data_IF_532251833520
#
_entry.id   IF_532251833520
#
_cell.length_a   1.000
_cell.length_b   1.000
_cell.length_c   1.000
_cell.angle_alpha   90.00
_cell.angle_beta   90.00
_cell.angle_gamma   90.00
#
_symmetry.space_group_name_H-M   'P 1'
#
loop_
_entity.id
_entity.type
_entity.pdbx_description
1 polymer ?
#
# COMPACT_ATOMS: atom_id res chain seq x y z
N UNK A 1 -28.10 4.13 13.13
CA UNK A 1 -27.47 4.17 12.88
C UNK A 1 -27.13 4.65 11.31
N UNK A 2 -26.96 5.66 11.17
CA UNK A 2 -26.32 6.03 9.31
C UNK A 2 -25.34 5.65 8.40
N UNK A 3 -25.38 4.25 8.07
CA UNK A 3 -24.74 3.77 6.97
C UNK A 3 -23.80 4.94 6.29
N UNK A 4 -22.45 4.53 5.80
CA UNK A 4 -21.86 5.49 5.10
C UNK A 4 -22.14 4.91 3.59
N UNK A 5 -22.47 5.76 2.59
CA UNK A 5 -23.43 5.78 1.00
C UNK A 5 -22.58 5.07 0.33
N UNK A 6 -22.25 4.19 -0.26
CA UNK A 6 -21.57 3.55 -1.47
C UNK A 6 -21.80 4.21 -2.38
N UNK A 7 -20.83 4.61 -3.41
CA UNK A 7 -20.58 4.92 -4.12
C UNK A 7 -20.91 6.46 -4.38
N UNK A 8 -21.15 6.81 -3.50
CA UNK A 8 -20.92 8.53 -3.35
C UNK A 8 -19.55 8.93 -2.58
N UNK A 9 -19.15 10.25 -3.11
CA UNK A 9 -18.62 10.66 -2.05
C UNK A 9 -18.43 11.10 -1.13
N UNK A 10 -18.44 11.37 0.12
CA UNK A 10 -18.60 11.54 1.37
C UNK A 10 -17.15 12.35 2.40
N UNK A 11 -17.52 13.15 2.59
CA UNK A 11 -16.54 13.92 3.81
C UNK A 11 -16.40 13.05 5.27
N UNK A 12 -15.33 12.73 5.74
CA UNK A 12 -14.47 12.24 7.27
C UNK A 12 -13.93 12.97 7.70
N UNK A 13 -13.63 12.71 8.67
CA UNK A 13 -12.59 13.10 9.48
C UNK A 13 -11.87 12.31 10.23
N UNK A 14 -10.32 12.31 10.01
CA UNK A 14 -9.78 11.38 10.83
C UNK A 14 -10.11 11.31 12.57
N UNK A 15 -10.75 9.97 13.04
CA UNK A 15 -10.65 10.11 14.38
C UNK A 15 -8.91 9.83 15.10
N UNK A 16 -8.04 8.58 14.44
CA UNK A 16 -6.87 7.98 14.78
C UNK A 16 -6.72 7.47 13.47
N UNK A 17 -5.77 7.10 13.60
CA UNK A 17 -4.53 5.55 13.24
C UNK A 17 -4.26 4.89 14.18
N UNK A 18 -4.07 3.50 14.02
CA UNK A 18 -4.15 2.18 14.57
C UNK A 18 -3.42 1.79 14.03
N UNK A 19 -2.26 1.52 14.39
CA UNK A 19 -0.98 0.40 14.10
C UNK A 19 -0.84 -0.76 14.61
N UNK A 20 -0.76 -1.99 14.44
CA UNK A 20 -0.38 -2.84 15.64
C UNK A 20 1.35 -2.76 15.89
N UNK A 21 1.86 -3.16 16.49
CA UNK A 21 3.05 -3.44 17.03
C UNK A 21 4.14 -4.46 15.90
N UNK A 22 3.35 -5.60 15.60
CA UNK A 22 3.94 -5.98 14.55
C UNK A 22 3.76 -5.84 13.11
N UNK A 23 4.57 -5.90 12.13
CA UNK A 23 4.23 -5.41 10.53
C UNK A 23 4.00 -4.12 10.71
N UNK A 24 4.24 -2.84 11.38
CA UNK A 24 4.11 -1.93 12.07
C UNK A 24 4.79 -0.95 10.42
N UNK A 25 4.34 -1.64 9.74
CA UNK A 25 4.65 -0.31 7.81
C UNK A 25 3.77 -0.84 7.54
N UNK A 26 3.33 -2.32 7.38
CA UNK A 26 2.39 -2.65 6.21
C UNK A 26 0.88 -3.20 6.79
N UNK A 27 0.74 -2.93 8.09
CA UNK A 27 -0.30 -3.03 8.13
C UNK A 27 -1.03 -2.12 8.93
N UNK A 28 -2.02 -1.56 8.81
CA UNK A 28 -2.81 -0.53 9.51
C UNK A 28 -4.29 -0.44 9.23
N UNK A 29 -4.70 1.01 10.24
CA UNK A 29 -6.09 1.35 10.16
C UNK A 29 -6.13 2.35 10.25
N UNK A 30 -6.47 3.23 9.34
CA UNK A 30 -7.01 4.93 9.76
C UNK A 30 -8.70 4.69 9.74
N UNK A 31 -8.94 4.68 11.12
CA UNK A 31 -9.99 5.17 11.77
C UNK A 31 -11.04 6.18 11.59
N UNK A 32 -12.04 7.09 10.97
CA UNK A 32 -12.67 7.70 10.13
C UNK A 32 -13.67 7.72 10.60
N UNK A 33 -14.66 8.87 10.85
CA UNK A 33 -15.75 9.68 11.60
C UNK A 33 -16.63 9.82 10.59
N UNK A 34 -17.48 9.93 10.01
CA UNK A 34 -19.28 9.89 9.47
C UNK A 34 -20.24 10.00 10.26
N UNK A 35 -20.51 11.06 10.09
CA UNK A 35 -21.44 11.47 11.38
C UNK A 35 -21.21 10.73 12.40
N UNK A 36 -22.66 9.93 12.90
CA UNK A 36 -22.54 9.28 13.49
C UNK A 36 -21.22 8.10 13.56
N UNK A 37 -21.07 7.52 12.79
CA UNK A 37 -20.36 6.36 12.90
C UNK A 37 -18.97 6.02 11.82
N UNK A 38 -18.64 5.31 12.59
CA UNK A 38 -17.04 5.35 12.85
C UNK A 38 -16.59 3.78 11.54
N UNK A 39 -15.96 4.15 10.95
CA UNK A 39 -15.26 3.18 9.97
C UNK A 39 -13.94 3.51 9.72
N UNK A 40 -13.34 1.46 9.94
CA UNK A 40 -11.76 1.21 9.69
C UNK A 40 -11.61 0.97 8.39
N UNK A 41 -10.41 2.12 7.81
CA UNK A 41 -10.14 1.88 6.76
C UNK A 41 -8.70 1.29 6.30
N UNK A 42 -8.43 -0.11 6.02
CA UNK A 42 -7.45 -1.40 6.17
C UNK A 42 -6.62 -0.19 4.85
N UNK A 43 -5.16 -0.33 5.34
CA UNK A 43 -4.35 -0.08 4.69
C UNK A 43 -2.94 -0.17 5.34
N UNK A 44 -2.03 -0.12 4.37
CA UNK A 44 -0.46 0.31 5.00
C UNK A 44 -0.01 0.88 6.06
N UNK A 45 0.62 0.59 7.29
CA UNK A 45 0.79 2.11 7.93
C UNK A 45 1.75 3.02 7.63
N UNK A 46 2.42 2.82 6.35
CA UNK A 46 3.23 3.71 5.80
C UNK A 46 2.17 4.60 5.43
N UNK A 47 1.49 4.86 4.97
CA UNK A 47 0.25 5.51 4.30
C UNK A 47 -0.36 6.53 4.74
N UNK A 48 -0.76 5.25 6.01
CA UNK A 48 -2.17 5.99 7.29
C UNK A 48 -1.39 7.04 8.30
N UNK A 49 0.14 6.86 8.35
CA UNK A 49 0.41 8.34 9.26
C UNK A 49 1.21 9.58 8.28
N UNK A 50 0.51 9.61 7.15
CA UNK A 50 0.35 10.47 6.45
C UNK A 50 -0.19 11.37 6.88
N UNK A 51 -1.38 10.78 7.36
CA UNK A 51 -2.62 11.76 7.48
C UNK A 51 -2.71 11.89 9.27
N UNK A 52 -3.43 12.80 9.58
CA UNK A 52 -3.18 13.94 11.40
C UNK A 52 -4.89 13.22 11.53
N UNK A 53 -4.67 13.29 12.77
CA UNK A 53 -5.99 13.22 13.53
C UNK A 53 -6.98 14.62 13.35
N UNK A 54 -8.23 14.49 13.47
CA UNK A 54 -8.97 16.06 13.14
C UNK A 54 -9.02 16.26 11.59
N UNK A 55 -8.26 15.44 10.40
CA UNK A 55 -8.17 15.74 9.20
C UNK A 55 -9.49 15.30 8.51
N UNK A 56 -9.49 16.25 7.60
CA UNK A 56 -11.32 16.45 6.83
C UNK A 56 -10.52 15.51 5.49
N UNK A 57 -11.24 14.33 4.99
CA UNK A 57 -10.86 13.64 3.71
C UNK A 57 -12.48 13.70 2.74
N UNK A 58 -12.19 12.97 1.50
CA UNK A 58 -13.25 12.80 1.03
C UNK A 58 -12.83 11.53 0.78
N UNK A 59 -14.02 10.63 1.10
CA UNK A 59 -13.70 8.76 0.97
C UNK A 59 -15.11 8.48 -0.11
N UNK A 60 -15.16 7.59 -0.67
CA UNK A 60 -15.65 7.17 -1.38
C UNK A 60 -15.82 5.60 -1.85
N UNK A 61 -16.67 4.72 -0.54
CA UNK A 61 -17.32 2.98 -0.99
C UNK A 61 -17.01 3.22 -2.04
N UNK A 62 -16.70 1.93 -2.18
CA UNK A 62 -16.68 1.06 -3.89
C UNK A 62 -17.96 -0.37 -3.30
N UNK A 63 -18.17 -0.47 -2.19
CA UNK A 63 -18.51 -1.97 -1.67
C UNK A 63 -18.83 -1.42 -0.62
N UNK A 64 -19.98 -2.35 0.04
CA UNK A 64 -20.39 -2.23 1.77
C UNK A 64 -19.66 -2.70 2.44
N UNK A 65 -18.89 -2.22 3.45
CA UNK A 65 -17.92 -2.59 4.53
C UNK A 65 -18.37 -3.81 5.54
N UNK A 66 -17.57 -4.69 6.19
CA UNK A 66 -17.97 -5.62 6.86
C UNK A 66 -18.38 -5.19 8.40
N UNK A 67 -19.63 -5.55 8.71
CA UNK A 67 -19.56 -5.07 10.49
C UNK A 67 -19.37 -5.64 11.55
N UNK A 68 -18.35 -5.19 12.13
CA UNK A 68 -17.76 -6.12 13.04
C UNK A 68 -17.20 -5.45 14.68
N UNK A 69 -17.79 -5.79 15.63
CA UNK A 69 -18.04 -5.44 17.27
C UNK A 69 -18.55 -3.79 16.90
N UNK A 70 -19.24 -3.53 16.05
CA UNK A 70 -19.85 -2.08 16.07
C UNK A 70 -18.95 -1.12 14.88
N UNK A 71 -18.11 -1.36 14.67
CA UNK A 71 -17.34 -0.97 13.20
C UNK A 71 -17.34 -1.39 12.15
N UNK A 72 -17.97 -0.39 11.45
CA UNK A 72 -17.62 -0.93 10.02
C UNK A 72 -16.29 -0.80 9.40
N UNK A 73 -15.78 -1.88 8.86
CA UNK A 73 -14.44 -2.08 8.16
C UNK A 73 -14.87 -2.35 6.62
N UNK A 74 -13.74 -1.17 5.98
CA UNK A 74 -13.57 -1.45 4.46
C UNK A 74 -12.26 -1.40 4.31
N UNK A 75 -12.52 -2.93 3.59
CA UNK A 75 -11.04 -3.70 2.67
C UNK A 75 -10.18 -2.79 2.23
N UNK A 76 -8.78 -2.76 1.33
CA UNK A 76 -8.12 -2.42 0.99
C UNK A 76 -8.29 -1.82 -0.62
N UNK A 77 -9.09 -2.58 -1.20
CA UNK A 77 -9.56 -2.53 -2.21
C UNK A 77 -11.22 -1.92 -2.63
N UNK A 78 -11.98 -1.69 -1.47
CA UNK A 78 -12.97 -1.13 -1.05
C UNK A 78 -13.40 0.10 -1.16
N UNK A 79 -12.66 1.13 -1.07
CA UNK A 79 -12.77 2.14 -1.12
C UNK A 79 -11.32 3.56 -1.69
N UNK A 80 -12.05 4.47 -2.16
CA UNK A 80 -11.21 5.49 -2.39
C UNK A 80 -10.58 6.55 -1.36
N UNK A 81 -9.86 7.38 -1.31
CA UNK A 81 -9.30 8.67 -0.39
C UNK A 81 -8.96 9.68 -0.95
N UNK A 82 -9.03 10.86 -0.81
CA UNK A 82 -8.78 12.18 -1.51
C UNK A 82 -8.51 12.73 -0.03
N UNK A 83 -7.14 13.63 0.08
CA UNK A 83 -7.12 14.55 0.46
C UNK A 83 -7.29 16.26 -0.78
N UNK A 84 -8.17 17.40 0.22
CA UNK A 84 -8.06 18.22 -0.41
C UNK A 84 -7.27 19.15 -0.01
N UNK A 85 -6.66 19.70 -1.00
CA UNK A 85 -5.41 21.07 -0.79
C UNK A 85 -5.50 21.33 -1.54
N UNK A 86 -5.56 23.02 -1.53
CA UNK A 86 -5.60 24.49 -1.52
C UNK A 86 -7.07 24.14 -3.08
N UNK A 87 -7.79 23.49 -2.35
CA UNK A 87 -8.47 23.20 -3.53
C UNK A 87 -8.79 21.75 -4.83
N UNK A 88 -7.69 21.49 -4.51
CA UNK A 88 -7.51 20.46 -5.50
C UNK A 88 -7.84 19.19 -4.91
N UNK A 89 -8.01 18.01 -5.45
CA UNK A 89 -8.65 16.55 -5.19
C UNK A 89 -7.35 16.03 -5.09
N UNK A 90 -6.29 15.62 -4.30
CA UNK A 90 -5.22 14.86 -4.53
C UNK A 90 -5.04 13.10 -4.11
N UNK A 91 -5.12 12.50 -4.89
CA UNK A 91 -5.70 11.21 -4.46
C UNK A 91 -4.81 9.83 -3.16
N UNK A 92 -4.89 10.20 -2.42
CA UNK A 92 -4.23 9.20 -0.90
C UNK A 92 -4.41 7.96 -1.41
N UNK A 93 -5.43 7.44 -1.55
CA UNK A 93 -5.78 5.84 -1.63
C UNK A 93 -6.46 5.70 -2.88
N UNK A 94 -6.33 4.56 -4.10
CA UNK A 94 -5.22 3.53 -3.84
C UNK A 94 -4.15 4.66 -4.49
N UNK A 95 -2.78 4.40 -4.20
CA UNK A 95 -1.49 5.12 -4.59
C UNK A 95 -1.58 4.85 -6.05
N UNK A 96 -0.72 5.90 -6.68
CA UNK A 96 -0.24 5.79 -8.14
C UNK A 96 -0.14 4.61 -8.83
N UNK A 97 -0.52 3.99 -9.88
CA UNK A 97 -0.59 3.26 -10.98
C UNK A 97 -0.63 3.54 -12.40
N UNK A 98 0.29 3.03 -13.31
CA UNK A 98 -0.30 3.28 -14.48
C UNK A 98 0.08 1.90 -15.08
N UNK A 99 -0.11 1.55 -16.22
CA UNK A 99 0.30 0.35 -17.08
C UNK A 99 0.44 1.14 -18.46
N UNK A 100 1.92 0.44 -18.93
CA UNK A 100 1.79 0.79 -20.52
C UNK A 100 2.02 -0.34 -21.38
N UNK A 101 1.67 -0.12 -22.37
CA UNK A 101 1.54 -1.78 -23.47
C UNK A 101 2.17 -1.27 -24.55
N UNK A 102 3.38 -1.71 -24.95
CA UNK A 102 4.16 -1.66 -25.98
C UNK A 102 3.88 -3.12 -27.01
N UNK A 103 3.07 -3.33 -27.53
CA UNK A 103 3.11 -3.95 -29.03
C UNK A 103 4.07 -4.48 -29.82
N UNK A 104 4.93 -5.55 -30.28
CA UNK A 104 5.86 -5.84 -31.04
C UNK A 104 5.20 -6.47 -32.62
N UNK A 105 5.15 -6.03 -33.56
CA UNK A 105 4.75 -6.53 -34.59
C UNK A 105 5.64 -7.08 -35.51
N UNK A 106 5.75 -8.39 -36.45
CA UNK A 106 6.09 -8.42 -37.47
C UNK A 106 6.38 -7.55 -38.43
N UNK A 107 7.42 -6.86 -39.27
CA UNK A 107 7.81 -5.32 -39.90
C UNK A 107 6.95 -6.23 -41.34
N UNK A 108 6.83 -6.70 -41.68
CA UNK A 108 6.20 -7.68 -43.00
C UNK A 108 4.85 -8.07 -42.48
N UNK A 109 4.33 -9.25 -41.34
CA UNK A 109 3.09 -9.50 -41.58
C UNK A 109 1.86 -8.78 -40.97
N UNK A 110 2.71 -7.88 -40.34
CA UNK A 110 1.86 -6.70 -39.30
C UNK A 110 1.38 -7.72 -38.01
N UNK A 111 1.84 -8.91 -38.08
CA UNK A 111 0.97 -9.65 -36.61
C UNK A 111 2.30 -8.91 -35.19
N UNK A 112 1.05 -9.23 -34.34
CA UNK A 112 1.65 -9.06 -33.01
C UNK A 112 2.48 -10.18 -32.69
N UNK A 113 3.72 -10.02 -32.46
CA UNK A 113 4.59 -11.60 -32.11
C UNK A 113 4.71 -11.59 -30.25
N UNK A 114 5.09 -10.38 -29.92
CA UNK A 114 4.86 -10.29 -28.78
C UNK A 114 4.39 -8.63 -27.66
N UNK A 115 4.23 -8.92 -26.82
CA UNK A 115 3.60 -7.53 -26.12
C UNK A 115 4.88 -7.44 -24.79
N UNK A 116 5.18 -6.10 -24.64
CA UNK A 116 5.77 -5.75 -23.20
C UNK A 116 4.55 -4.49 -22.26
N UNK A 117 4.78 -5.91 -21.30
CA UNK A 117 3.55 -4.81 -20.18
C UNK A 117 4.19 -4.41 -19.23
N UNK A 118 4.57 -2.98 -18.80
CA UNK A 118 4.88 -1.86 -18.26
C UNK A 118 4.07 -1.29 -17.06
N UNK A 119 4.14 -1.96 -15.99
CA UNK A 119 3.78 -1.62 -14.50
C UNK A 119 4.82 -0.23 -13.87
N UNK A 120 4.43 0.76 -14.13
CA UNK A 120 4.77 1.69 -13.01
C UNK A 120 4.14 2.22 -12.13
N UNK A 121 4.45 1.88 -11.04
CA UNK A 121 3.14 2.07 -9.71
C UNK A 121 4.33 2.51 -8.42
N UNK A 122 3.44 2.87 -7.48
CA UNK A 122 4.64 3.78 -5.98
C UNK A 122 4.62 2.09 -5.09
N UNK A 123 5.60 2.05 -4.52
CA UNK A 123 5.34 0.98 -3.77
C UNK A 123 5.31 1.09 -2.57
N UNK A 124 3.91 0.22 -2.09
CA UNK A 124 3.03 0.09 -1.05
C UNK A 124 3.09 -0.74 0.23
N UNK A 125 3.61 -2.26 -0.45
CA UNK A 125 3.90 -3.69 0.42
C UNK A 125 5.11 -3.91 0.61
N UNK A 126 5.19 -4.57 1.90
CA UNK A 126 6.87 -5.58 2.09
C UNK A 126 7.44 -6.05 0.81
N UNK A 127 6.89 -6.67 -0.10
CA UNK A 127 7.30 -7.51 -1.00
C UNK A 127 7.74 -6.42 -2.08
N UNK A 128 7.31 -5.20 -2.09
CA UNK A 128 7.94 -4.20 -2.95
C UNK A 128 9.00 -3.85 -2.35
N UNK A 129 9.24 -3.15 -1.32
CA UNK A 129 10.33 -2.98 -0.61
C UNK A 129 11.89 -3.75 -0.56
N UNK A 130 11.10 -4.95 -0.45
CA UNK A 130 12.02 -6.44 -0.42
C UNK A 130 12.70 -6.34 -1.80
N UNK A 131 12.07 -6.00 -2.90
CA UNK A 131 12.56 -5.83 -4.68
C UNK A 131 13.34 -4.74 -4.97
N UNK A 132 12.90 -3.66 -4.07
CA UNK A 132 13.90 -2.51 -4.25
C UNK A 132 14.90 -2.85 -3.55
N UNK A 133 15.09 -2.94 -2.75
CA UNK A 133 16.37 -3.28 -1.23
C UNK A 133 16.99 -4.50 -2.57
N UNK A 134 16.62 -5.54 -3.05
CA UNK A 134 17.34 -6.62 -3.50
C UNK A 134 17.63 -6.20 -5.11
N UNK A 135 17.50 -5.14 -5.88
CA UNK A 135 17.99 -4.47 -6.87
C UNK A 135 18.99 -3.30 -6.26
N UNK A 136 19.20 -2.63 -5.60
CA UNK A 136 20.20 -1.72 -4.85
C UNK A 136 21.19 -2.83 -4.70
N UNK A 137 20.78 -4.06 -3.74
CA UNK A 137 21.85 -4.73 -3.57
C UNK A 137 22.73 -5.49 -4.41
N UNK A 138 22.17 -5.72 -5.59
CA UNK A 138 22.34 -5.73 -6.71
C UNK A 138 23.81 -5.06 -7.23
N UNK A 139 23.49 -4.00 -7.21
CA UNK A 139 24.49 -3.16 -7.94
C UNK A 139 25.53 -2.62 -6.66
N UNK A 140 25.26 -3.34 -5.61
CA UNK A 140 26.51 -2.75 -4.42
C UNK A 140 27.26 -4.31 -4.75
N UNK A 141 26.42 -5.64 -5.01
CA UNK A 141 27.50 -6.59 -5.32
C UNK A 141 28.34 -7.15 -6.47
N UNK A 142 28.01 -6.28 -7.57
CA UNK A 142 28.66 -5.65 -8.41
C UNK A 142 29.72 -4.84 -8.58
N UNK A 143 30.10 -4.36 -7.02
CA UNK A 143 31.44 -4.04 -6.41
C UNK A 143 32.28 -5.08 -5.64
N UNK A 144 31.84 -5.96 -5.17
CA UNK A 144 32.33 -6.92 -4.11
C UNK A 144 32.48 -6.80 -2.80
N UNK A 145 31.25 -5.60 -2.45
CA UNK A 145 31.31 -5.87 -0.63
C UNK A 145 29.89 -6.40 -0.57
N UNK A 146 29.60 -6.34 0.85
CA UNK A 146 29.22 -6.93 1.61
C UNK A 146 28.36 -5.87 2.48
N UNK A 147 27.22 -5.28 1.93
CA UNK A 147 26.95 -4.15 2.46
C UNK A 147 25.57 -4.10 4.07
N UNK A 148 24.81 -5.09 3.61
CA UNK A 148 23.67 -5.42 4.40
C UNK A 148 23.55 -6.49 6.01
N UNK A 149 23.35 -6.00 7.17
CA UNK A 149 22.67 -6.95 8.22
C UNK A 149 21.40 -7.00 8.27
N UNK A 150 20.73 -8.45 8.06
CA UNK A 150 19.72 -8.92 8.31
C UNK A 150 19.53 -9.32 9.47
N UNK A 151 18.08 -9.16 10.25
CA UNK A 151 17.58 -9.65 11.54
C UNK A 151 16.30 -10.28 11.57
N UNK A 152 16.53 -11.93 11.58
CA UNK A 152 15.17 -12.43 11.89
C UNK A 152 14.46 -11.68 12.75
N UNK A 153 12.86 -11.54 12.47
CA UNK A 153 12.14 -11.15 13.34
C UNK A 153 11.15 -12.22 14.55
N UNK A 154 11.86 -13.49 14.24
CA UNK A 154 11.27 -14.46 14.82
C UNK A 154 12.69 -15.06 16.40
N UNK A 155 13.40 -15.69 15.45
CA UNK A 155 14.98 -16.05 16.27
C UNK A 155 15.41 -14.85 16.71
N UNK A 156 15.78 -13.86 16.70
CA UNK A 156 16.42 -12.36 16.62
C UNK A 156 17.37 -12.71 16.25
N UNK A 157 18.26 -13.78 15.31
CA UNK A 157 19.49 -14.31 14.94
C UNK A 157 20.14 -13.05 13.79
N UNK A 158 21.53 -12.08 13.58
CA UNK A 158 21.42 -11.83 12.63
C UNK A 158 22.50 -12.31 11.50
N UNK A 159 22.04 -12.02 10.39
CA UNK A 159 22.98 -12.41 9.14
C UNK A 159 23.66 -11.43 8.39
N UNK A 160 24.70 -11.88 7.75
CA UNK A 160 25.12 -10.85 6.44
C UNK A 160 24.94 -11.32 5.11
N UNK A 161 24.25 -10.81 4.22
CA UNK A 161 23.74 -11.26 3.41
C UNK A 161 23.27 -10.09 2.25
N UNK A 162 23.81 -9.90 0.90
CA UNK A 162 23.21 -9.02 0.19
C UNK A 162 21.80 -8.42 0.02
N UNK A 163 20.98 -10.19 -0.32
CA UNK A 163 19.82 -10.19 -0.45
C UNK A 163 19.01 -10.93 1.30
N UNK A 164 18.03 -10.27 1.57
CA UNK A 164 17.47 -11.20 2.57
C UNK A 164 17.89 -12.35 2.57
N UNK A 165 18.38 -13.24 3.55
CA UNK A 165 18.31 -14.53 3.64
C UNK A 165 16.96 -15.77 4.38
N UNK A 166 16.55 -16.75 3.70
CA UNK A 166 15.49 -17.21 4.45
C UNK A 166 16.13 -17.22 5.86
N UNK A 167 15.63 -17.77 6.95
CA UNK A 167 16.30 -18.18 8.10
C UNK A 167 16.53 -19.61 8.54
N UNK A 168 17.81 -20.16 8.89
CA UNK A 168 18.06 -21.77 8.54
C UNK A 168 17.00 -22.64 9.78
N UNK A 169 16.54 -21.44 10.65
CA UNK A 169 16.09 -22.07 11.84
C UNK A 169 14.68 -22.22 11.77
N UNK A 170 13.81 -21.47 10.97
CA UNK A 170 12.40 -21.11 10.72
C UNK A 170 11.99 -21.22 9.32
N UNK A 171 12.67 -21.36 8.25
CA UNK A 171 12.49 -21.50 7.20
C UNK A 171 11.67 -20.75 6.24
#
# INVERSE_FOLDING_TARGET
MQSVPVLKDVQVEVERIVVPRVGVRWQGCLMVRYESSRLCLLMPASIARWLAPGEKLVLKLLREPDHVDGIDIAERDSFLLWRLWEGERIQVWPPWRKEVRLVRSDPVRGKPVYEYVIVAREAVFEEDYQEIVALEQYHYASKEEIVAIWKCPICGKYFQSNVQPSCPEDG
#
